data_IF_973691707578
#
_entry.id   IF_973691707578
#
_cell.length_a   1.000
_cell.length_b   1.000
_cell.length_c   1.000
_cell.angle_alpha   90.00
_cell.angle_beta   90.00
_cell.angle_gamma   90.00
#
_symmetry.space_group_name_H-M   'P 1'
#
loop_
_entity.id
_entity.type
_entity.pdbx_description
1 polymer ?
#
# COMPACT_ATOMS: atom_id res chain seq x y z
N UNK A 1 -12.10 -41.18 -22.33
CA UNK A 1 -12.31 -40.55 -21.48
C UNK A 1 -12.11 -39.31 -22.46
N UNK A 2 -13.25 -37.93 -23.07
CA UNK A 2 -12.89 -37.49 -23.84
C UNK A 2 -12.03 -36.08 -23.37
N UNK A 3 -11.40 -35.07 -23.37
CA UNK A 3 -10.72 -33.96 -22.92
C UNK A 3 -11.62 -33.20 -22.27
N UNK A 4 -13.03 -32.71 -22.91
CA UNK A 4 -13.63 -31.96 -22.60
C UNK A 4 -14.57 -32.79 -20.88
N UNK A 5 -14.32 -33.87 -20.95
CA UNK A 5 -15.25 -34.81 -19.83
C UNK A 5 -13.96 -34.52 -18.45
N UNK A 6 -12.67 -34.59 -18.80
CA UNK A 6 -11.85 -34.27 -18.01
C UNK A 6 -11.76 -33.00 -16.89
N UNK A 7 -12.54 -31.97 -17.70
CA UNK A 7 -12.69 -30.63 -17.11
C UNK A 7 -13.85 -30.33 -16.76
N UNK A 8 -15.10 -30.93 -17.24
CA UNK A 8 -16.51 -30.94 -16.43
C UNK A 8 -16.04 -31.94 -14.99
N UNK A 9 -15.36 -33.11 -15.07
CA UNK A 9 -15.15 -33.48 -13.58
C UNK A 9 -14.47 -32.97 -13.02
N UNK A 10 -13.12 -32.16 -13.15
CA UNK A 10 -12.25 -31.36 -12.17
C UNK A 10 -12.47 -29.66 -11.97
N UNK A 11 -13.72 -29.44 -12.72
CA UNK A 11 -14.98 -28.62 -11.88
C UNK A 11 -15.92 -28.75 -10.59
N UNK A 12 -16.58 -29.97 -10.81
CA UNK A 12 -16.95 -30.71 -10.30
C UNK A 12 -16.75 -31.03 -8.60
N UNK A 13 -15.22 -31.59 -9.17
CA UNK A 13 -15.17 -31.91 -7.48
C UNK A 13 -14.48 -30.87 -7.23
N UNK A 14 -13.97 -29.94 -7.57
CA UNK A 14 -13.74 -28.70 -7.10
C UNK A 14 -15.00 -27.89 -6.09
N UNK A 15 -15.98 -27.47 -7.16
CA UNK A 15 -17.56 -27.53 -6.03
C UNK A 15 -17.52 -28.15 -5.25
N UNK A 16 -17.42 -29.75 -4.86
CA UNK A 16 -17.52 -30.34 -3.76
C UNK A 16 -16.55 -29.94 -2.64
N UNK A 17 -15.46 -30.06 -3.14
CA UNK A 17 -14.57 -29.25 -2.37
C UNK A 17 -14.57 -27.72 -1.61
N UNK A 18 -15.36 -26.97 -1.87
CA UNK A 18 -15.69 -25.87 -1.32
C UNK A 18 -17.10 -25.70 -0.61
N UNK A 19 -17.59 -27.05 -0.40
CA UNK A 19 -18.77 -27.41 -0.20
C UNK A 19 -19.99 -27.15 -0.42
N UNK A 20 -20.29 -27.68 -2.14
CA UNK A 20 -21.42 -27.85 -2.88
C UNK A 20 -21.73 -26.68 -3.79
N UNK A 21 -22.72 -27.20 -4.42
CA UNK A 21 -23.55 -26.07 -5.30
C UNK A 21 -24.53 -25.55 -4.42
N UNK A 22 -24.87 -25.57 -3.55
CA UNK A 22 -25.65 -24.76 -2.54
C UNK A 22 -24.92 -23.52 -1.96
N UNK A 23 -23.33 -23.88 -1.81
CA UNK A 23 -22.76 -22.96 -0.87
C UNK A 23 -22.05 -21.77 -2.04
N UNK A 24 -22.66 -22.19 -3.73
CA UNK A 24 -22.07 -21.20 -4.38
C UNK A 24 -23.39 -20.26 -5.54
N UNK A 25 -24.51 -20.93 -5.49
CA UNK A 25 -25.59 -20.58 -5.83
C UNK A 25 -26.25 -19.04 -5.11
N UNK A 26 -26.55 -18.12 -5.68
CA UNK A 26 -27.09 -16.84 -5.40
C UNK A 26 -28.32 -16.72 -6.36
N UNK A 27 -29.46 -16.92 -5.81
CA UNK A 27 -30.94 -16.77 -6.28
C UNK A 27 -31.09 -17.76 -7.73
N UNK A 28 -30.48 -18.63 -7.32
CA UNK A 28 -30.71 -19.90 -8.78
C UNK A 28 -29.63 -19.42 -9.37
N UNK A 29 -28.96 -18.99 -9.23
CA UNK A 29 -27.58 -18.63 -10.32
C UNK A 29 -26.42 -18.92 -9.62
N UNK A 30 -25.34 -19.78 -10.51
CA UNK A 30 -23.84 -19.45 -10.07
C UNK A 30 -23.69 -18.55 -10.10
N UNK A 31 -22.88 -17.97 -8.72
CA UNK A 31 -21.98 -16.97 -8.68
C UNK A 31 -20.58 -16.65 -8.77
N UNK A 32 -19.74 -16.45 -9.51
CA UNK A 32 -18.47 -16.48 -9.17
C UNK A 32 -17.75 -15.50 -8.27
N UNK A 33 -18.25 -14.42 -8.01
CA UNK A 33 -18.11 -14.01 -6.66
C UNK A 33 -17.30 -15.13 -5.35
N UNK A 34 -18.69 -15.43 -5.46
CA UNK A 34 -19.37 -16.88 -4.16
C UNK A 34 -18.25 -17.43 -4.00
N UNK A 35 -18.03 -18.58 -5.09
CA UNK A 35 -16.75 -19.38 -5.50
C UNK A 35 -15.46 -18.71 -5.16
N UNK A 36 -15.34 -17.80 -6.05
CA UNK A 36 -13.91 -16.96 -6.07
C UNK A 36 -13.55 -17.06 -4.38
N UNK A 37 -14.38 -16.87 -3.19
CA UNK A 37 -14.49 -16.16 -1.84
C UNK A 37 -14.16 -17.12 -1.47
N UNK A 38 -14.76 -18.62 -1.60
CA UNK A 38 -14.37 -20.29 -1.11
C UNK A 38 -13.28 -20.25 -1.26
N UNK A 39 -12.45 -20.26 -2.53
CA UNK A 39 -11.23 -20.72 -3.33
C UNK A 39 -10.45 -20.01 -2.56
N UNK A 40 -10.12 -18.78 -2.28
CA UNK A 40 -9.37 -17.94 -1.45
C UNK A 40 -9.90 -18.50 0.19
N UNK A 41 -10.64 -18.97 0.63
CA UNK A 41 -10.57 -19.43 2.10
C UNK A 41 -10.41 -18.18 2.85
N UNK A 42 -10.26 -18.82 4.10
CA UNK A 42 -9.98 -16.78 5.35
C UNK A 42 -9.16 -17.14 5.47
N UNK A 43 -8.88 -15.51 5.12
CA UNK A 43 -7.51 -14.84 5.14
C UNK A 43 -7.78 -14.02 6.58
N UNK A 44 -6.63 -13.37 7.24
CA UNK A 44 -6.96 -12.61 7.81
C UNK A 44 -6.51 -11.11 7.68
N UNK A 45 -8.03 -10.48 8.10
CA UNK A 45 -8.08 -9.12 7.70
C UNK A 45 -7.07 -8.27 7.86
N UNK A 46 -6.14 -8.24 6.77
CA UNK A 46 -4.65 -7.28 7.50
C UNK A 46 -5.12 -6.07 7.58
N UNK A 47 -4.50 -5.36 8.61
CA UNK A 47 -4.55 -3.73 8.49
C UNK A 47 -4.53 -2.86 7.85
N UNK A 48 -3.63 -2.79 6.88
CA UNK A 48 -2.80 -2.23 6.39
C UNK A 48 -3.99 -2.26 4.38
N UNK A 49 -4.79 -3.17 4.53
CA UNK A 49 -5.36 -3.05 3.45
C UNK A 49 -6.28 -2.03 3.02
N UNK A 50 -7.01 -1.19 3.86
CA UNK A 50 -7.15 0.31 3.54
C UNK A 50 -6.36 1.49 3.29
N UNK A 51 -5.10 1.16 3.54
CA UNK A 51 -3.81 2.02 3.14
C UNK A 51 -3.40 1.91 1.38
N UNK A 52 -3.14 0.68 1.04
CA UNK A 52 -2.72 0.38 0.13
C UNK A 52 -4.50 -0.12 -1.09
N UNK A 53 -5.07 -0.67 -0.71
CA UNK A 53 -6.21 -0.36 -1.70
C UNK A 53 -7.75 0.31 -1.82
N UNK A 54 -7.69 0.85 -3.27
CA UNK A 54 -8.42 1.82 -3.38
C UNK A 54 -7.83 3.18 -2.63
N UNK A 55 -6.70 3.50 -3.18
CA UNK A 55 -5.96 4.65 -2.62
C UNK A 55 -5.49 5.01 -3.81
N UNK A 56 -5.60 6.17 -4.78
CA UNK A 56 -5.44 7.07 -5.58
C UNK A 56 -4.26 7.76 -5.65
N UNK A 57 -3.15 7.54 -4.89
CA UNK A 57 -1.80 7.67 -5.10
C UNK A 57 -1.37 7.04 -6.09
N UNK A 58 -0.35 7.44 -6.60
CA UNK A 58 0.65 6.89 -7.61
C UNK A 58 0.81 5.43 -7.67
N UNK A 59 0.52 4.40 -8.91
CA UNK A 59 1.27 2.71 -9.05
C UNK A 59 2.36 2.94 -8.52
N UNK A 60 3.36 3.58 -8.22
CA UNK A 60 4.94 3.54 -7.98
C UNK A 60 5.05 3.85 -6.20
N UNK A 61 4.03 4.74 -5.74
CA UNK A 61 4.20 5.11 -4.43
C UNK A 61 3.66 3.97 -3.36
N UNK A 62 2.71 3.69 -4.51
CA UNK A 62 1.65 2.49 -3.39
C UNK A 62 2.71 1.23 -3.42
N UNK A 63 3.16 0.88 -4.61
CA UNK A 63 4.41 -0.27 -4.90
C UNK A 63 5.26 -0.12 -3.70
N UNK A 64 6.02 0.87 -3.60
CA UNK A 64 7.17 1.61 -2.74
C UNK A 64 6.16 1.44 -1.28
N UNK A 65 4.99 1.91 -0.76
CA UNK A 65 4.42 1.36 0.57
C UNK A 65 4.29 0.57 0.76
N UNK A 66 3.92 -0.91 0.04
CA UNK A 66 3.56 -2.35 0.08
C UNK A 66 4.61 -2.72 0.37
N UNK A 67 5.96 -2.51 -0.09
CA UNK A 67 6.91 -2.72 0.31
C UNK A 67 7.01 -2.26 1.72
N UNK A 68 7.25 -1.35 2.04
CA UNK A 68 7.74 -0.47 3.53
C UNK A 68 6.93 -1.35 4.71
N UNK A 69 5.49 -1.19 4.20
CA UNK A 69 4.54 -2.19 5.23
C UNK A 69 5.18 -3.41 5.19
N UNK A 70 5.52 -4.62 4.53
CA UNK A 70 6.13 -5.42 4.59
C UNK A 70 7.48 -5.78 5.28
N UNK A 71 7.89 -4.67 5.22
CA UNK A 71 9.37 -4.13 5.93
C UNK A 71 10.70 -4.93 5.29
N UNK A 72 10.12 -4.68 3.45
CA UNK A 72 10.62 -5.92 2.75
C UNK A 72 12.02 -5.10 1.65
N UNK A 73 11.42 -2.96 2.58
CA UNK A 73 12.52 -2.55 1.57
C UNK A 73 13.79 -2.88 2.38
N UNK A 74 15.03 -2.49 1.08
CA UNK A 74 16.33 -2.72 1.34
C UNK A 74 16.42 -1.08 2.41
N UNK A 75 16.60 -1.57 3.79
CA UNK A 75 17.11 -0.90 4.95
C UNK A 75 18.62 -0.45 4.70
N UNK A 76 19.05 0.39 5.20
CA UNK A 76 20.44 0.65 5.60
C UNK A 76 21.45 -0.82 6.17
N UNK A 77 20.85 -1.25 6.97
CA UNK A 77 21.35 -2.19 7.61
C UNK A 77 21.31 -3.54 6.48
N UNK A 78 20.63 -3.52 5.37
CA UNK A 78 20.67 -4.83 4.62
C UNK A 78 21.68 -4.14 3.35
N UNK A 79 21.78 -3.21 2.96
CA UNK A 79 22.80 -2.39 2.27
C UNK A 79 24.06 -2.52 2.77
N UNK A 80 24.33 -2.37 4.18
CA UNK A 80 25.91 -2.52 4.81
C UNK A 80 25.77 -4.15 4.24
N UNK A 81 24.92 -4.91 5.22
CA UNK A 81 25.22 -6.36 4.95
C UNK A 81 25.78 -7.17 3.49
N UNK A 82 25.14 -6.22 2.64
CA UNK A 82 25.21 -6.53 1.03
C UNK A 82 26.89 -5.78 0.82
N UNK A 83 27.50 -4.93 1.24
CA UNK A 83 29.05 -4.43 1.03
C UNK A 83 28.36 -3.56 0.38
N UNK A 84 27.48 -3.21 0.18
CA UNK A 84 26.84 -2.30 -1.33
C UNK A 84 27.56 -0.85 -0.82
N UNK A 85 27.41 -0.56 0.43
CA UNK A 85 27.94 0.84 0.88
C UNK A 85 28.69 0.80 2.40
N UNK A 86 29.83 1.23 2.24
CA UNK A 86 31.03 1.52 2.99
C UNK A 86 30.76 2.39 4.32
N UNK A 87 30.95 2.49 5.52
CA UNK A 87 30.39 3.18 5.98
C UNK A 87 31.01 4.58 6.70
N UNK A 88 30.31 5.15 7.22
CA UNK A 88 30.34 6.62 7.77
C UNK A 88 29.64 8.16 7.18
N UNK A 89 28.71 8.24 6.19
CA UNK A 89 27.98 9.46 6.68
C UNK A 89 26.53 9.64 6.77
N UNK A 90 26.09 9.94 8.29
CA UNK A 90 25.49 10.16 8.51
C UNK A 90 24.26 10.61 7.50
N UNK A 91 22.83 10.09 7.38
CA UNK A 91 21.75 10.43 7.22
C UNK A 91 20.53 10.66 8.01
N UNK A 92 20.61 11.85 8.20
CA UNK A 92 19.41 12.06 9.41
C UNK A 92 19.30 11.84 10.64
N UNK A 93 19.66 12.84 11.76
CA UNK A 93 19.22 12.42 12.87
C UNK A 93 20.68 11.52 13.75
N UNK A 94 21.13 12.25 14.63
CA UNK A 94 23.01 11.49 15.18
C UNK A 94 22.28 10.67 16.62
N UNK A 95 21.29 10.21 16.78
CA UNK A 95 20.93 9.45 17.55
C UNK A 95 20.48 7.71 17.85
N UNK A 96 20.02 7.53 16.66
CA UNK A 96 19.53 5.84 16.55
C UNK A 96 19.50 5.05 15.43
N UNK A 97 19.62 3.98 15.44
CA UNK A 97 19.54 2.93 14.59
C UNK A 97 18.36 2.85 13.58
N UNK A 98 18.55 3.55 12.34
CA UNK A 98 17.84 4.13 11.20
C UNK A 98 16.80 1.92 11.13
N UNK A 99 15.61 2.23 11.79
CA UNK A 99 14.22 1.33 11.98
C UNK A 99 13.41 1.19 11.01
N UNK A 100 12.85 0.21 9.92
CA UNK A 100 11.72 1.04 9.41
C UNK A 100 10.29 1.43 10.19
N UNK A 101 10.06 1.41 10.87
CA UNK A 101 9.53 1.95 12.66
C UNK A 101 10.02 2.93 12.93
N UNK A 102 10.99 3.46 12.86
CA UNK A 102 11.35 4.84 13.19
C UNK A 102 10.73 5.61 12.27
N UNK A 103 11.43 4.80 10.49
CA UNK A 103 11.48 6.31 9.16
C UNK A 103 9.91 6.38 9.02
N UNK A 104 9.12 4.96 9.00
CA UNK A 104 8.13 5.10 8.61
C UNK A 104 6.62 5.35 9.37
N UNK A 105 6.70 4.90 10.96
CA UNK A 105 5.97 4.21 11.74
C UNK A 105 5.81 4.81 13.73
N UNK A 106 6.81 5.82 13.57
CA UNK A 106 7.10 6.69 14.66
C UNK A 106 5.93 7.58 15.35
N UNK A 107 4.75 7.34 14.25
CA UNK A 107 3.25 7.57 14.76
C UNK A 107 2.59 6.21 15.07
N UNK A 108 2.35 5.63 15.76
CA UNK A 108 1.61 4.61 16.19
C UNK A 108 0.22 4.98 15.21
N UNK A 109 0.25 4.20 13.95
CA UNK A 109 -1.07 4.74 13.28
C UNK A 109 -2.32 3.44 13.95
N UNK A 110 -2.55 3.93 15.26
CA UNK A 110 -3.40 3.55 15.40
C UNK A 110 -4.59 4.40 14.99
N UNK A 111 -4.91 3.79 14.14
CA UNK A 111 -6.42 3.64 13.29
C UNK A 111 -7.66 3.02 14.38
N UNK A 112 -7.53 4.05 15.32
CA UNK A 112 -8.72 3.58 15.99
C UNK A 112 -9.77 3.67 15.09
N UNK A 113 -10.86 2.80 14.90
CA UNK A 113 -11.35 2.74 14.58
C UNK A 113 -12.81 3.39 14.91
N UNK A 114 -12.89 4.50 15.37
CA UNK A 114 -13.89 5.16 16.09
C UNK A 114 -15.24 5.63 14.90
N UNK A 115 -16.27 4.98 15.31
CA UNK A 115 -17.86 5.23 15.08
C UNK A 115 -17.89 6.06 14.53
N UNK A 116 -17.32 7.04 13.54
CA UNK A 116 -17.35 8.41 13.57
C UNK A 116 -17.46 8.71 11.82
N UNK A 117 -18.74 9.14 11.50
CA UNK A 117 -18.40 9.40 9.97
C UNK A 117 -17.93 10.87 9.59
N UNK A 118 -16.64 10.81 9.40
CA UNK A 118 -15.57 11.97 9.39
C UNK A 118 -15.68 11.23 7.76
N UNK A 119 -15.91 11.97 7.02
CA UNK A 119 -15.67 12.97 5.62
C UNK A 119 -14.73 11.72 4.78
N UNK A 120 -15.19 10.53 4.30
CA UNK A 120 -14.45 9.59 3.37
C UNK A 120 -13.52 10.43 2.18
N UNK A 121 -14.01 11.53 1.72
CA UNK A 121 -12.83 12.69 1.23
C UNK A 121 -11.41 12.76 1.82
N UNK A 122 -11.65 13.34 2.70
CA UNK A 122 -10.50 13.84 3.66
C UNK A 122 -9.38 12.39 4.33
N UNK A 123 -9.90 11.71 4.55
CA UNK A 123 -9.87 10.51 4.33
C UNK A 123 -8.71 9.55 3.43
N UNK A 124 -9.45 9.51 2.12
CA UNK A 124 -8.59 9.80 1.15
C UNK A 124 -7.40 10.52 0.83
N UNK A 125 -7.47 11.69 0.77
CA UNK A 125 -6.73 12.53 0.19
C UNK A 125 -5.27 12.20 1.55
N UNK A 126 -5.38 12.22 2.67
CA UNK A 126 -4.73 11.63 3.82
C UNK A 126 -3.75 10.41 3.37
N UNK A 127 -4.66 9.53 2.89
CA UNK A 127 -3.77 8.40 2.34
C UNK A 127 -2.73 8.06 1.18
N UNK A 128 -3.25 9.20 0.38
CA UNK A 128 -2.89 9.86 -1.04
C UNK A 128 -1.09 10.32 -0.37
N UNK A 129 -1.38 11.42 0.35
CA UNK A 129 -0.30 12.52 0.69
C UNK A 129 0.78 10.96 1.89
N UNK A 130 0.10 10.29 2.48
CA UNK A 130 0.99 9.19 3.10
C UNK A 130 1.15 8.20 2.21
N UNK A 131 1.33 7.91 1.24
CA UNK A 131 1.45 7.05 0.30
C UNK A 131 2.84 8.30 -0.52
N UNK A 132 2.70 9.02 -0.90
CA UNK A 132 3.58 9.67 -1.93
C UNK A 132 4.53 10.18 -0.83
N UNK A 133 4.37 11.25 0.38
CA UNK A 133 5.12 10.82 1.05
C UNK A 133 6.25 9.79 0.98
N UNK A 134 5.42 8.78 2.06
CA UNK A 134 6.79 7.27 1.95
C UNK A 134 7.18 7.30 0.48
N UNK A 135 7.04 7.22 -0.28
CA UNK A 135 7.81 7.01 -2.19
C UNK A 135 8.96 8.35 -1.97
N UNK A 136 8.24 9.72 -1.41
CA UNK A 136 8.76 10.78 -1.65
C UNK A 136 10.59 10.79 -0.87
N UNK A 137 10.26 9.97 0.71
CA UNK A 137 11.65 10.01 1.24
C UNK A 137 12.05 8.59 0.97
N UNK A 138 11.48 8.01 0.11
CA UNK A 138 12.89 6.57 -0.40
C UNK A 138 13.27 6.83 -1.93
N UNK A 139 12.60 7.81 -2.37
CA UNK A 139 14.03 8.61 -3.61
C UNK A 139 14.72 9.38 -3.22
N UNK A 140 14.30 10.63 -2.12
CA UNK A 140 15.13 11.31 -1.85
C UNK A 140 16.40 10.76 -1.51
N UNK A 141 16.11 9.30 -0.66
CA UNK A 141 17.15 8.61 0.80
C UNK A 141 17.94 8.45 -0.65
N UNK A 142 17.17 7.48 -1.73
CA UNK A 142 17.94 7.07 -2.79
C UNK A 142 18.76 7.85 -3.72
N UNK A 143 18.30 9.06 -4.10
CA UNK A 143 18.91 10.10 -4.22
C UNK A 143 20.46 10.59 -3.88
N UNK A 144 20.68 10.70 -2.00
CA UNK A 144 21.67 11.05 -1.36
C UNK A 144 22.32 10.11 -1.50
N UNK A 145 21.89 8.51 -1.85
CA UNK A 145 22.65 7.64 -1.89
C UNK A 145 23.78 7.23 -2.71
N UNK A 146 23.19 7.66 -3.58
CA UNK A 146 23.85 7.35 -5.30
C UNK A 146 24.77 8.80 -5.85
N UNK A 147 23.85 9.89 -5.52
CA UNK A 147 24.22 11.16 -6.59
C UNK A 147 24.72 12.47 -5.23
N UNK A 148 24.26 11.73 -4.19
CA UNK A 148 25.07 12.40 -2.92
C UNK A 148 24.56 13.92 -2.53
N UNK A 149 23.02 14.08 -3.39
CA UNK A 149 22.36 15.46 -3.71
C UNK A 149 20.91 15.12 -2.67
N UNK A 150 20.81 15.89 -1.96
CA UNK A 150 19.56 16.00 -1.12
C UNK A 150 18.18 17.02 -1.29
N UNK A 151 17.58 16.56 -1.10
CA UNK A 151 16.63 17.87 -1.41
C UNK A 151 15.81 18.48 -0.41
N UNK A 152 15.29 19.79 -0.30
CA UNK A 152 14.70 20.12 0.84
C UNK A 152 13.33 19.80 1.07
N UNK A 153 13.27 19.97 2.28
CA UNK A 153 11.62 19.19 2.43
C UNK A 153 10.54 20.27 1.97
N UNK A 154 11.08 20.94 1.84
CA UNK A 154 10.11 22.46 1.05
C UNK A 154 9.90 22.16 -0.26
N UNK A 155 10.86 21.21 -1.22
CA UNK A 155 10.59 21.46 -2.26
C UNK A 155 9.87 19.45 -2.64
N UNK A 156 10.39 18.76 -1.35
CA UNK A 156 9.53 17.39 -1.66
C UNK A 156 8.25 17.58 -1.31
N UNK A 157 7.50 18.60 -0.69
CA UNK A 157 6.37 18.99 -0.14
C UNK A 157 5.60 19.50 -1.23
N UNK A 158 6.00 20.36 -2.16
CA UNK A 158 5.62 20.65 -3.48
C UNK A 158 5.45 19.80 -4.72
N UNK A 159 6.14 18.98 -4.81
CA UNK A 159 6.24 18.06 -5.37
C UNK A 159 5.26 16.36 -5.10
N UNK A 160 5.26 16.54 -3.85
CA UNK A 160 3.92 15.79 -3.36
C UNK A 160 2.43 16.03 -3.23
N UNK A 161 2.64 17.63 -3.06
CA UNK A 161 1.68 17.86 -3.37
C UNK A 161 1.01 18.40 -4.89
N UNK A 162 1.70 18.39 -5.50
CA UNK A 162 1.72 18.31 -7.21
C UNK A 162 1.23 16.92 -7.26
N UNK A 163 1.52 15.95 -7.09
CA UNK A 163 1.51 14.28 -7.57
C UNK A 163 0.29 13.78 -6.86
N UNK A 164 -0.30 14.51 -5.72
CA UNK A 164 -1.53 14.09 -5.14
C UNK A 164 -2.60 15.16 -5.77
N UNK A 165 -2.62 15.85 -6.30
CA UNK A 165 -3.69 17.15 -7.18
C UNK A 165 -3.67 16.63 -8.59
N UNK A 166 -2.49 15.92 -8.84
CA UNK A 166 -2.50 15.56 -10.15
C UNK A 166 -3.54 14.32 -10.61
N UNK A 167 -3.58 13.43 -9.23
CA UNK A 167 -4.50 12.59 -9.29
C UNK A 167 -5.61 12.40 -8.37
N UNK A 168 -5.98 13.12 -8.14
CA UNK A 168 -7.27 14.06 -7.27
C UNK A 168 -8.16 13.60 -8.10
N UNK A 169 -9.52 12.80 -7.75
CA UNK A 169 -10.95 13.31 -8.31
C UNK A 169 -11.21 14.56 -8.13
N UNK A 170 -12.21 15.41 -8.57
CA UNK A 170 -12.79 16.20 -9.08
C UNK A 170 -13.53 16.39 -7.83
N UNK A 171 -14.16 15.91 -7.47
CA UNK A 171 -15.00 15.84 -5.76
C UNK A 171 -13.91 16.33 -4.78
N UNK A 172 -12.45 15.90 -4.46
CA UNK A 172 -11.58 16.11 -3.75
C UNK A 172 -10.24 16.99 -4.06
N UNK A 173 -10.44 17.70 -5.24
CA UNK A 173 -9.54 18.59 -5.17
C UNK A 173 -10.01 20.28 -4.66
N UNK A 174 -11.58 20.20 -4.42
CA UNK A 174 -11.57 21.54 -3.62
C UNK A 174 -11.23 21.43 -2.15
N UNK A 175 -10.81 20.31 -1.64
CA UNK A 175 -10.36 20.24 -0.35
C UNK A 175 -8.98 20.07 -0.37
N UNK A 176 -8.48 20.13 -1.77
CA UNK A 176 -6.87 20.25 -1.46
C UNK A 176 -6.85 21.71 -1.51
N UNK A 177 -7.43 22.77 -2.13
CA UNK A 177 -6.97 23.72 -2.16
C UNK A 177 -7.18 24.40 -0.56
N UNK A 178 -7.93 23.79 0.36
CA UNK A 178 -8.11 24.25 1.41
C UNK A 178 -6.68 23.64 2.22
N UNK A 179 -6.09 23.15 1.89
CA UNK A 179 -5.09 22.39 2.60
C UNK A 179 -3.62 22.90 2.42
N UNK A 180 -3.69 23.65 1.74
CA UNK A 180 -2.37 24.54 0.86
C UNK A 180 -2.29 25.86 1.28
N UNK A 181 -3.59 26.89 1.96
CA UNK A 181 -3.05 27.71 2.68
C UNK A 181 -2.56 27.66 3.67
#
# INVERSE_FOLDING_TARGET
MSWVLKKIFGCLSLVESVGGWDSVMKSDQFSINLMYKKLCGDFPKVPWRRVTCNNYATPKSLFILWFVILKRIPTLDRLLKWSIVTCDSYLYCNTTSESVDHLFFGVDLHLKSGKGKKNGASQKLLVMFFAEAVYSIWLNRNDKLYNQHCRTLAELFKDIQFRVAARCPSDLCSKLLDLSC
#
